data_IF_651101807967
#
_entry.id   IF_651101807967
#
_cell.length_a   1.000
_cell.length_b   1.000
_cell.length_c   1.000
_cell.angle_alpha   90.00
_cell.angle_beta   90.00
_cell.angle_gamma   90.00
#
_symmetry.space_group_name_H-M   'P 1'
#
loop_
_entity.id
_entity.type
_entity.pdbx_description
1 polymer ?
#
# COMPACT_ATOMS: atom_id res chain seq x y z
N UNK A 1 0.20 19.01 22.95
CA UNK A 1 -0.54 19.18 22.11
C UNK A 1 -1.13 17.89 21.67
N UNK A 2 -2.90 17.40 21.90
CA UNK A 2 -3.74 16.30 21.64
C UNK A 2 -3.40 16.08 20.27
N UNK A 3 -3.13 15.61 19.49
CA UNK A 3 -3.03 14.71 17.60
C UNK A 3 -4.58 14.54 17.97
N UNK A 4 -5.54 14.48 16.80
CA UNK A 4 -6.62 14.93 16.36
C UNK A 4 -7.39 13.26 16.75
N UNK A 5 -7.03 12.39 16.58
CA UNK A 5 -6.84 10.89 16.75
C UNK A 5 -6.70 10.46 18.14
N UNK A 6 -5.91 10.95 18.81
CA UNK A 6 -5.59 10.48 20.17
C UNK A 6 -6.45 11.41 21.22
N UNK A 7 -7.20 12.19 20.93
CA UNK A 7 -8.13 13.00 21.62
C UNK A 7 -9.50 12.47 21.62
N UNK A 8 -10.06 11.68 20.02
CA UNK A 8 -10.89 11.11 20.14
C UNK A 8 -10.77 9.24 20.76
N UNK A 9 -9.54 8.90 21.58
CA UNK A 9 -9.69 7.60 21.89
C UNK A 9 -9.02 6.61 21.52
N UNK A 10 -8.59 6.88 19.62
CA UNK A 10 -8.03 6.17 18.88
C UNK A 10 -6.55 6.23 19.16
N UNK A 11 -6.25 4.21 19.46
CA UNK A 11 -5.23 3.16 19.47
C UNK A 11 -4.62 2.40 18.59
N UNK A 12 -5.40 2.53 17.71
CA UNK A 12 -4.70 2.00 16.64
C UNK A 12 -5.66 2.10 15.49
N UNK A 13 -5.20 2.03 14.56
CA UNK A 13 -5.13 2.48 12.83
C UNK A 13 -5.08 0.86 11.90
N UNK A 14 -6.09 0.85 10.88
CA UNK A 14 -6.20 -0.50 10.26
C UNK A 14 -6.35 0.29 8.90
N UNK A 15 -4.88 0.41 8.26
CA UNK A 15 -5.13 1.16 6.91
C UNK A 15 -5.19 0.65 5.77
N UNK A 16 -4.39 0.84 4.31
CA UNK A 16 -5.12 -0.75 3.67
C UNK A 16 -5.86 -0.38 2.62
N UNK A 17 -6.85 0.25 3.43
CA UNK A 17 -8.62 0.45 2.71
C UNK A 17 -8.66 0.64 1.20
N UNK A 18 -9.96 0.33 1.03
CA UNK A 18 -10.88 0.15 -0.52
C UNK A 18 -9.44 -0.03 -1.68
N UNK A 19 -9.07 -1.06 -1.36
CA UNK A 19 -8.06 -2.01 -2.48
C UNK A 19 -6.29 -0.98 -2.41
N UNK A 20 -6.32 -0.06 -1.74
CA UNK A 20 -5.38 0.70 -1.72
C UNK A 20 -3.85 0.33 -0.63
N UNK A 21 -3.22 -0.41 -0.72
CA UNK A 21 -2.15 -0.12 -0.02
C UNK A 21 -0.98 0.13 -0.31
N UNK A 22 -0.04 0.17 0.75
CA UNK A 22 1.36 0.76 1.16
C UNK A 22 2.38 -0.08 0.35
N UNK A 23 2.60 -1.53 0.00
CA UNK A 23 3.14 -2.30 -0.71
C UNK A 23 2.58 -3.55 -2.04
N UNK A 24 3.02 -4.69 -2.09
CA UNK A 24 2.56 -5.71 -2.41
C UNK A 24 2.26 -5.14 -4.09
N UNK A 25 3.16 -3.97 -4.70
CA UNK A 25 3.23 -3.78 -6.13
C UNK A 25 4.49 -4.39 -6.64
N UNK A 26 4.76 -4.39 -8.36
CA UNK A 26 5.45 -5.38 -8.66
C UNK A 26 7.06 -4.10 -8.94
N UNK A 27 7.81 -4.62 -8.26
CA UNK A 27 8.94 -4.21 -8.41
C UNK A 27 9.60 -3.08 -9.71
N UNK A 28 9.14 -3.93 -10.90
CA UNK A 28 9.68 -3.66 -12.26
C UNK A 28 8.51 -2.79 -12.62
N UNK A 29 7.49 -2.70 -12.20
CA UNK A 29 6.08 -1.47 -12.34
C UNK A 29 6.66 -0.53 -13.37
N UNK A 30 6.27 0.01 -15.19
CA UNK A 30 5.99 1.41 -15.35
C UNK A 30 4.91 2.21 -14.80
N UNK A 31 4.30 1.52 -13.38
CA UNK A 31 3.55 3.19 -13.15
C UNK A 31 3.15 2.84 -12.16
N UNK A 32 4.46 2.98 -11.47
CA UNK A 32 4.57 3.50 -10.03
C UNK A 32 4.09 4.72 -9.56
N UNK A 33 3.98 5.36 -10.76
CA UNK A 33 3.05 6.81 -10.40
C UNK A 33 1.75 7.35 -10.38
N UNK A 34 0.82 5.68 -10.85
CA UNK A 34 -0.15 5.88 -10.66
C UNK A 34 -0.35 5.12 -9.77
N UNK A 35 0.43 3.72 -8.53
CA UNK A 35 0.20 3.79 -7.25
C UNK A 35 0.24 4.40 -5.96
N UNK A 36 1.60 5.27 -6.60
CA UNK A 36 1.55 6.64 -5.63
C UNK A 36 0.30 7.46 -5.70
N UNK A 37 0.52 8.58 -6.84
CA UNK A 37 -0.88 9.08 -6.61
C UNK A 37 -2.58 8.66 -6.13
N UNK A 38 -2.93 7.10 -6.41
CA UNK A 38 -3.74 7.14 -5.65
C UNK A 38 -3.94 6.19 -3.94
N UNK A 39 -2.99 5.42 -3.40
CA UNK A 39 -2.56 5.21 -2.84
C UNK A 39 -2.19 6.14 -1.64
N UNK A 40 -1.19 6.68 -1.83
CA UNK A 40 -0.29 8.34 -0.69
C UNK A 40 -0.99 9.57 -1.17
N UNK A 41 -2.04 10.07 -2.13
CA UNK A 41 -2.36 11.09 -2.75
C UNK A 41 -0.95 12.05 -3.09
N UNK A 42 0.00 12.07 -3.04
CA UNK A 42 1.14 13.09 -3.16
C UNK A 42 1.44 13.07 -2.21
N UNK A 43 1.41 12.58 -1.18
CA UNK A 43 1.79 13.29 0.04
C UNK A 43 3.04 12.85 0.61
N UNK A 44 3.81 12.00 0.07
CA UNK A 44 5.05 10.91 0.05
C UNK A 44 5.39 10.00 -1.41
N UNK A 45 6.74 10.41 -1.36
CA UNK A 45 7.34 9.52 -2.64
C UNK A 45 7.26 8.05 -2.10
N UNK A 46 7.16 7.07 -2.28
CA UNK A 46 7.15 5.81 -1.84
C UNK A 46 8.90 5.39 -2.38
N UNK A 47 9.65 5.12 -1.08
CA UNK A 47 10.95 4.78 -0.87
C UNK A 47 11.15 3.32 -0.20
N UNK A 48 10.41 2.50 -0.38
CA UNK A 48 10.15 0.99 -0.13
C UNK A 48 9.66 -0.16 -1.10
N UNK A 49 9.75 -0.80 -1.21
CA UNK A 49 9.53 -2.20 -1.73
C UNK A 49 8.82 -3.31 -1.52
N UNK A 50 9.18 -3.52 -0.21
CA UNK A 50 8.25 -4.40 0.78
C UNK A 50 7.89 -4.01 1.68
N UNK A 51 6.83 -4.82 2.92
CA UNK A 51 6.17 -4.27 3.86
C UNK A 51 6.93 -4.55 5.00
N UNK A 52 7.87 -5.00 4.85
CA UNK A 52 8.97 -5.12 5.71
C UNK A 52 9.44 -4.19 6.04
N UNK A 53 9.64 -3.38 4.66
CA UNK A 53 10.90 -1.55 4.76
C UNK A 53 9.75 -0.60 4.28
N UNK A 54 8.15 -0.97 4.73
CA UNK A 54 7.63 0.07 4.75
C UNK A 54 7.40 0.11 6.62
N UNK A 55 7.39 -1.32 7.27
CA UNK A 55 7.30 -1.39 8.51
C UNK A 55 8.73 -0.72 9.12
N UNK A 56 9.95 -0.83 8.66
CA UNK A 56 11.06 -0.20 9.34
C UNK A 56 11.04 1.25 8.85
N UNK A 57 10.73 1.55 7.98
CA UNK A 57 10.41 3.17 7.16
C UNK A 57 9.46 3.77 8.87
N UNK A 58 8.53 3.74 8.91
CA UNK A 58 7.17 4.15 9.82
C UNK A 58 8.11 3.99 11.45
N UNK A 59 7.85 3.16 12.06
CA UNK A 59 8.47 2.74 12.92
C UNK A 59 9.83 3.51 13.05
N UNK A 60 10.87 3.47 12.39
CA UNK A 60 11.72 4.74 13.01
C UNK A 60 11.44 6.83 12.70
N UNK A 61 10.57 6.51 12.25
CA UNK A 61 9.92 7.77 12.06
C UNK A 61 8.88 8.18 13.40
N UNK A 62 8.77 7.16 14.32
CA UNK A 62 7.92 7.54 16.04
C UNK A 62 6.91 7.42 15.53
N UNK A 63 5.68 6.52 16.23
CA UNK A 63 4.76 5.86 15.62
C UNK A 63 3.90 6.47 17.09
N UNK A 64 2.91 6.91 17.12
CA UNK A 64 1.88 7.20 18.24
C UNK A 64 1.09 6.52 18.91
N UNK A 65 0.31 5.28 17.38
CA UNK A 65 -0.67 4.48 17.50
C UNK A 65 0.23 3.12 17.15
N UNK A 66 -0.39 2.36 17.58
CA UNK A 66 -1.04 0.99 16.44
C UNK A 66 -0.97 1.11 15.37
N UNK A 67 -0.57 0.01 14.35
CA UNK A 67 -0.60 -0.04 12.82
C UNK A 67 -0.92 -1.36 12.76
N UNK A 68 -1.92 -1.35 11.72
CA UNK A 68 -2.28 -2.57 10.73
C UNK A 68 -1.96 -1.80 9.30
N UNK A 69 -2.10 -2.75 8.19
CA UNK A 69 -2.20 -2.45 6.96
C UNK A 69 -2.74 -3.72 6.36
N UNK A 70 -3.65 -3.48 5.36
CA UNK A 70 -3.99 -4.43 4.40
C UNK A 70 -3.41 -4.32 3.08
N UNK A 71 -3.11 -6.27 2.78
CA UNK A 71 -2.50 -5.72 1.10
C UNK A 71 -3.76 -5.31 0.01
N UNK A 72 -3.05 -4.61 -0.42
CA UNK A 72 -4.12 -4.10 -1.58
C UNK A 72 -4.65 -4.47 -2.87
N UNK A 73 -5.30 -5.15 -3.12
CA UNK A 73 -5.87 -5.53 -5.14
C UNK A 73 -5.90 -4.46 -5.63
N UNK A 74 -6.06 -3.17 -5.12
CA UNK A 74 -5.85 -2.13 -6.32
C UNK A 74 -4.54 -1.55 -6.37
N UNK A 75 -3.66 -1.62 -5.59
CA UNK A 75 -2.27 -1.28 -6.04
C UNK A 75 -1.83 -2.51 -6.34
N UNK A 76 -1.80 -3.70 -6.06
CA UNK A 76 -1.43 -4.59 -6.88
C UNK A 76 -1.82 -4.81 -8.58
N UNK A 77 -3.00 -4.56 -8.45
CA UNK A 77 -3.59 -4.97 -9.75
C UNK A 77 -2.63 -3.57 -10.73
N UNK A 78 -3.07 -2.16 -10.47
CA UNK A 78 -2.65 -1.21 -11.06
C UNK A 78 -0.99 -1.19 -11.05
N UNK A 79 0.20 -2.30 -10.54
CA UNK A 79 1.16 -2.12 -10.91
C UNK A 79 1.45 -2.95 -11.45
N UNK A 80 0.07 -4.37 -11.95
CA UNK A 80 0.33 -5.00 -13.18
C UNK A 80 -0.22 -4.25 -14.67
N UNK A 81 -1.17 -3.28 -14.45
CA UNK A 81 -2.15 -2.82 -15.45
C UNK A 81 -2.45 -1.61 -15.60
N UNK A 82 -2.04 -0.63 -14.57
CA UNK A 82 -2.45 0.82 -14.68
C UNK A 82 -3.35 0.51 -14.60
N UNK A 83 -4.26 1.24 -15.17
CA UNK A 83 -5.93 1.73 -15.08
C UNK A 83 -6.83 1.09 -16.23
N UNK A 84 -6.30 0.40 -16.76
CA UNK A 84 -6.75 -0.82 -17.66
C UNK A 84 -7.98 -2.04 -16.74
N UNK A 85 -9.16 -1.15 -17.35
CA UNK A 85 -10.53 -2.23 -16.61
C UNK A 85 -10.45 -3.73 -17.04
N UNK A 86 -9.24 -4.02 -18.23
CA UNK A 86 -9.89 -5.96 -18.74
C UNK A 86 -9.51 -6.50 -18.09
N UNK A 87 -10.07 -7.73 -17.59
CA UNK A 87 -9.75 -8.82 -16.98
C UNK A 87 -8.28 -9.20 -17.10
N UNK A 88 -7.67 -9.43 -16.25
CA UNK A 88 -6.30 -10.15 -16.06
C UNK A 88 -6.47 -11.66 -16.72
N UNK A 89 -5.36 -11.54 -17.86
CA UNK A 89 -4.67 -13.33 -17.89
C UNK A 89 -4.61 -14.20 -17.03
N UNK A 90 -4.37 -15.22 -17.59
CA UNK A 90 -4.05 -16.24 -15.80
C UNK A 90 -2.25 -16.06 -15.18
N UNK A 91 -1.76 -15.61 -16.18
CA UNK A 91 -0.23 -15.20 -16.02
C UNK A 91 -0.19 -13.85 -14.66
N UNK A 92 -0.96 -12.68 -15.54
CA UNK A 92 -1.13 -11.85 -14.43
C UNK A 92 -1.52 -11.76 -13.55
N UNK A 93 -3.21 -12.64 -13.43
CA UNK A 93 -3.39 -13.21 -12.32
C UNK A 93 -2.53 -14.08 -11.12
N UNK A 94 -1.46 -15.01 -11.86
CA UNK A 94 -0.64 -15.59 -10.65
C UNK A 94 0.17 -14.30 -10.44
N UNK A 95 0.85 -13.53 -10.80
CA UNK A 95 1.39 -12.23 -10.74
C UNK A 95 1.29 -11.63 -9.63
N UNK A 96 -0.30 -11.22 -9.79
CA UNK A 96 -0.97 -10.26 -8.76
C UNK A 96 -1.51 -11.47 -7.57
N UNK A 97 -1.66 -12.45 -7.70
CA UNK A 97 -1.67 -13.51 -5.81
C UNK A 97 -0.97 -13.88 -5.32
N UNK A 98 0.68 -13.84 -6.07
CA UNK A 98 2.02 -13.27 -5.56
C UNK A 98 2.31 -12.22 -4.80
N UNK A 99 1.92 -11.18 -5.04
CA UNK A 99 2.31 -10.08 -4.75
C UNK A 99 1.29 -9.91 -3.52
N UNK A 100 -0.09 -10.07 -3.43
CA UNK A 100 -0.46 -10.07 -2.84
C UNK A 100 -0.28 -10.84 -1.67
N UNK A 101 0.41 -12.32 -1.34
CA UNK A 101 0.91 -13.23 -0.86
C UNK A 101 2.05 -12.51 0.33
N UNK A 102 3.02 -12.38 -0.80
CA UNK A 102 3.71 -11.16 -0.22
C UNK A 102 4.02 -9.99 0.61
N UNK A 103 2.71 -9.89 0.35
CA UNK A 103 2.13 -8.43 0.87
C UNK A 103 1.45 -8.24 2.44
#
# INVERSE_FOLDING_TARGET
>A
MKLPFTAQGVTTFVAGQCGYGVAGFSKKTSYLDLVQKKGLSNLMTIGWDTMTQYFDHVTRSGMTHNMMTLAGHGTTRTSIRGFNATPLNKDEMKEMLTLLEQA
#
